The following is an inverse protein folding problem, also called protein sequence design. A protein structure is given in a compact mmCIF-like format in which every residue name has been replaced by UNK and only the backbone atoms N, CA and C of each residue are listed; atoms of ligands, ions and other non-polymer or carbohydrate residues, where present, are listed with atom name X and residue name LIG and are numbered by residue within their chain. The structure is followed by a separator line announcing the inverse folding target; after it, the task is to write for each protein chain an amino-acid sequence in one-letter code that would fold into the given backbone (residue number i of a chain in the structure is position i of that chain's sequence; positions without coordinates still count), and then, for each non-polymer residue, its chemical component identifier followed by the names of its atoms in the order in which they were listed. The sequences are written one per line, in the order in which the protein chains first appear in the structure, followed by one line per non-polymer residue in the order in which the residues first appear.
data_IF_536699916784
#
_entry.id   IF_536699916784
#
_cell.length_a   1.000
_cell.length_b   1.000
_cell.length_c   1.000
_cell.angle_alpha   90.00
_cell.angle_beta   90.00
_cell.angle_gamma   90.00
#
_symmetry.space_group_name_H-M   'P 1'
#
loop_
_entity.id
_entity.type
_entity.pdbx_description
1 polymer ?
#
# COMPACT_ATOMS: atom_id res chain seq x y z
N UNK A 1 43.85 -25.96 42.12
CA UNK A 1 44.14 -25.65 40.72
C UNK A 1 42.61 -25.91 40.01
N UNK A 2 41.57 -25.61 39.89
CA UNK A 2 41.73 -24.32 38.86
C UNK A 2 40.23 -24.89 37.62
N UNK A 3 39.41 -24.72 37.83
CA UNK A 3 38.63 -24.14 36.65
C UNK A 3 38.56 -25.01 35.11
N UNK A 4 38.03 -25.39 34.71
CA UNK A 4 37.39 -24.72 32.96
C UNK A 4 36.20 -25.43 32.31
N UNK A 5 35.15 -25.34 32.39
CA UNK A 5 34.17 -25.86 31.22
C UNK A 5 34.79 -26.21 29.88
N UNK A 6 34.96 -26.70 28.81
CA UNK A 6 35.05 -26.60 27.52
C UNK A 6 33.79 -25.99 27.14
N UNK A 7 33.72 -24.55 26.74
CA UNK A 7 32.86 -23.86 26.05
C UNK A 7 32.80 -24.40 24.42
N UNK A 8 32.03 -23.84 23.73
CA UNK A 8 32.02 -23.43 22.03
C UNK A 8 31.49 -25.18 21.32
N UNK A 9 29.84 -24.69 21.07
CA UNK A 9 29.15 -24.87 19.44
C UNK A 9 29.95 -25.62 18.34
N UNK A 10 29.12 -26.19 18.18
CA UNK A 10 28.96 -26.10 16.68
C UNK A 10 27.89 -25.40 16.39
N UNK A 11 27.46 -23.99 15.21
CA UNK A 11 26.53 -23.63 14.69
C UNK A 11 26.34 -25.04 13.83
N UNK A 12 25.49 -25.70 14.24
CA UNK A 12 24.59 -26.35 13.11
C UNK A 12 23.03 -25.23 13.14
N UNK A 13 22.60 -24.02 12.74
CA UNK A 13 21.97 -23.34 12.17
C UNK A 13 21.98 -24.09 10.61
N UNK A 14 20.61 -25.67 10.87
CA UNK A 14 20.30 -26.01 9.40
C UNK A 14 19.87 -24.28 8.72
N UNK A 15 20.51 -24.38 7.62
CA UNK A 15 20.03 -22.80 7.26
C UNK A 15 18.50 -23.60 6.43
N UNK A 16 17.53 -23.04 7.47
CA UNK A 16 15.99 -23.32 7.66
C UNK A 16 15.95 -22.48 5.91
N UNK A 17 15.62 -23.45 5.09
CA UNK A 17 14.52 -22.80 4.04
C UNK A 17 13.13 -22.44 4.20
N UNK A 18 12.57 -23.13 5.74
CA UNK A 18 11.49 -22.32 5.94
C UNK A 18 11.36 -20.87 6.80
N UNK A 19 12.71 -19.99 6.36
CA UNK A 19 12.89 -18.65 7.08
C UNK A 19 12.34 -17.60 6.36
N UNK A 20 11.28 -18.35 5.43
CA UNK A 20 10.39 -16.98 4.99
C UNK A 20 8.71 -17.25 5.95
N UNK A 21 8.62 -17.88 6.81
CA UNK A 21 7.41 -18.82 7.39
C UNK A 21 6.61 -18.18 8.41
N UNK A 22 7.67 -17.06 8.89
CA UNK A 22 6.99 -16.40 9.96
C UNK A 22 6.81 -15.26 9.78
N UNK A 23 5.56 -14.98 9.00
CA UNK A 23 5.19 -13.52 9.42
C UNK A 23 3.48 -13.84 9.19
N UNK A 24 3.28 -14.96 10.36
CA UNK A 24 1.87 -15.14 11.24
C UNK A 24 1.02 -14.10 11.57
N UNK A 25 -0.34 -13.50 11.06
CA UNK A 25 -1.25 -13.27 11.92
C UNK A 25 -0.93 -11.47 12.47
N UNK A 26 -0.18 -10.60 11.30
CA UNK A 26 -0.37 -9.40 11.51
C UNK A 26 -1.07 -9.12 10.06
N UNK A 27 -2.11 -8.14 10.27
CA UNK A 27 -3.14 -7.72 9.09
C UNK A 27 -1.91 -6.77 8.20
N UNK A 28 -1.86 -7.19 6.87
CA UNK A 28 -0.51 -6.96 6.67
C UNK A 28 -1.32 -5.50 6.18
N UNK A 29 -0.77 -4.22 6.34
CA UNK A 29 -0.27 -2.73 6.95
C UNK A 29 0.31 -2.43 6.03
N UNK A 30 0.44 -1.67 4.76
CA UNK A 30 1.43 -0.69 4.62
C UNK A 30 0.84 0.71 4.23
N UNK A 31 1.65 1.02 4.89
CA UNK A 31 1.24 3.16 5.49
C UNK A 31 2.11 3.83 4.71
N UNK A 32 1.58 4.70 3.82
CA UNK A 32 2.17 5.88 3.19
C UNK A 32 1.91 7.22 3.68
N UNK A 33 2.88 7.94 4.02
CA UNK A 33 2.68 9.46 4.73
C UNK A 33 2.33 10.19 3.21
N UNK A 34 1.51 11.15 3.39
CA UNK A 34 1.25 12.51 2.03
C UNK A 34 1.57 13.90 2.52
N UNK A 35 2.42 14.23 2.63
CA UNK A 35 2.00 16.00 2.99
C UNK A 35 2.15 16.23 1.80
N UNK A 36 1.58 17.92 2.30
CA UNK A 36 0.98 19.16 0.97
C UNK A 36 0.35 18.69 -0.17
N UNK A 37 -0.73 17.97 -0.06
CA UNK A 37 -1.63 17.21 -0.38
C UNK A 37 -2.95 17.40 -0.16
N UNK A 38 -3.93 18.14 -1.14
CA UNK A 38 -5.34 18.04 -0.95
C UNK A 38 -5.78 16.76 -0.73
N UNK A 39 -6.94 16.42 0.12
CA UNK A 39 -7.22 15.34 0.47
C UNK A 39 -8.14 14.99 -1.32
N UNK A 40 -8.83 16.35 -1.80
CA UNK A 40 -9.16 15.43 -3.24
C UNK A 40 -8.22 15.39 -4.13
N UNK A 41 -6.55 15.65 -3.67
CA UNK A 41 -5.96 15.32 -5.25
C UNK A 41 -5.71 13.85 -4.75
N UNK A 42 -4.97 13.64 -3.19
CA UNK A 42 -5.16 11.85 -2.69
C UNK A 42 -6.10 11.12 -3.65
N UNK A 43 -7.13 11.73 -3.19
CA UNK A 43 -8.50 10.41 -3.68
C UNK A 43 -8.61 10.42 -5.09
N UNK A 44 -8.20 11.45 -5.94
CA UNK A 44 -8.05 11.34 -6.95
C UNK A 44 -6.77 10.59 -8.00
N UNK A 45 -5.92 10.63 -7.02
CA UNK A 45 -4.60 9.59 -7.67
C UNK A 45 -5.06 8.19 -7.54
N UNK A 46 -5.56 7.66 -6.07
CA UNK A 46 -5.67 6.93 -5.98
C UNK A 46 -6.61 6.17 -6.78
N UNK A 47 -8.05 7.02 -7.31
CA UNK A 47 -9.25 6.30 -8.33
C UNK A 47 -8.26 6.40 -9.86
N UNK A 48 -7.30 7.35 -9.86
CA UNK A 48 -6.97 7.05 -11.44
C UNK A 48 -5.39 5.94 -11.07
N UNK A 49 -5.73 5.56 -10.33
CA UNK A 49 -4.12 4.49 -9.67
C UNK A 49 -4.97 3.05 -9.98
N UNK A 50 -6.23 3.10 -9.58
CA UNK A 50 -6.97 1.66 -9.69
C UNK A 50 -7.71 1.60 -10.99
N UNK A 51 -8.07 2.45 -11.83
CA UNK A 51 -8.48 2.89 -13.14
C UNK A 51 -7.19 2.21 -14.61
N UNK A 52 -6.08 2.33 -13.69
CA UNK A 52 -4.83 2.15 -14.37
C UNK A 52 -4.55 0.76 -14.46
N UNK A 53 -4.60 0.06 -13.21
CA UNK A 53 -4.16 -0.97 -12.93
C UNK A 53 -5.46 -2.19 -13.53
N UNK A 54 -5.05 -2.94 -14.29
CA UNK A 54 -5.68 -4.16 -15.37
C UNK A 54 -6.58 -4.98 -14.35
N UNK A 55 -7.60 -5.50 -14.48
CA UNK A 55 -8.59 -6.71 -13.40
C UNK A 55 -8.72 -5.85 -12.04
N UNK A 56 -8.51 -4.52 -12.34
CA UNK A 56 -8.63 -4.46 -10.57
C UNK A 56 -10.29 -3.86 -10.55
N UNK A 57 -11.04 -3.90 -9.71
CA UNK A 57 -12.17 -3.32 -9.26
C UNK A 57 -12.31 -2.76 -8.22
N UNK A 58 -12.99 -1.37 -7.37
CA UNK A 58 -12.84 -1.15 -6.34
C UNK A 58 -14.47 -0.46 -5.71
N UNK A 59 -14.72 -0.06 -5.00
CA UNK A 59 -15.73 0.54 -4.91
C UNK A 59 -15.39 1.80 -3.19
N UNK A 60 -16.49 2.93 -3.34
CA UNK A 60 -16.22 3.58 -2.10
C UNK A 60 -17.03 3.02 -0.70
N UNK A 61 -16.32 3.01 0.07
CA UNK A 61 -17.07 2.73 1.26
C UNK A 61 -17.31 3.75 2.24
N UNK A 62 -16.75 4.78 2.23
CA UNK A 62 -16.97 6.04 2.70
C UNK A 62 -16.10 7.11 2.17
N UNK A 63 -16.53 8.19 3.19
CA UNK A 63 -16.18 9.57 2.18
C UNK A 63 -14.47 9.50 2.12
N UNK A 64 -13.34 8.54 3.17
CA UNK A 64 -12.25 8.58 2.61
C UNK A 64 -11.34 6.64 2.87
N UNK A 65 -12.21 6.29 2.73
CA UNK A 65 -12.02 4.66 2.50
C UNK A 65 -12.75 3.87 1.03
N UNK A 66 -11.81 3.32 0.88
CA UNK A 66 -12.57 2.28 -0.41
C UNK A 66 -11.80 0.71 -0.06
N UNK A 67 -12.57 0.11 -1.16
CA UNK A 67 -12.37 -1.55 -0.86
C UNK A 67 -11.83 -1.38 -2.48
N UNK A 68 -10.69 -2.25 -2.88
CA UNK A 68 -10.23 -2.75 -4.04
C UNK A 68 -9.84 -4.38 -4.11
N UNK A 69 -10.44 -4.87 -4.93
CA UNK A 69 -10.05 -6.32 -5.65
C UNK A 69 -9.04 -6.31 -6.98
N UNK A 70 -8.14 -7.19 -6.74
CA UNK A 70 -7.21 -7.72 -8.10
C UNK A 70 -7.51 -8.77 -8.50
N UNK A 71 -7.75 -8.86 -9.47
CA UNK A 71 -7.94 -10.96 -9.83
C UNK A 71 -6.81 -10.58 -11.39
N UNK A 72 -5.99 -11.27 -10.98
CA UNK A 72 -5.08 -11.59 -11.35
C UNK A 72 -5.29 -12.29 -13.16
N UNK A 73 -4.71 -12.10 -14.32
CA UNK A 73 -5.19 -12.99 -15.63
C UNK A 73 -4.25 -13.70 -15.76
N UNK A 74 -3.69 -13.82 -15.00
CA UNK A 74 -2.21 -15.27 -15.48
C UNK A 74 -2.22 -16.77 -15.11
N UNK A 75 -3.06 -17.59 -16.22
CA UNK A 75 -3.46 -18.90 -16.11
C UNK A 75 -5.24 -18.76 -15.51
N UNK A 76 -5.27 -20.80 -15.20
CA UNK A 76 -6.64 -20.52 -15.56
C UNK A 76 -7.40 -20.29 -14.35
N UNK A 77 -8.43 -19.25 -14.09
CA UNK A 77 -8.67 -18.76 -13.13
C UNK A 77 -9.39 -18.88 -11.86
N UNK A 78 -9.75 -20.40 -11.74
CA UNK A 78 -10.37 -21.09 -10.98
C UNK A 78 -9.39 -21.48 -9.82
N UNK A 79 -7.67 -21.72 -10.02
CA UNK A 79 -6.88 -21.48 -8.76
C UNK A 79 -6.18 -20.22 -8.16
N UNK A 80 -6.84 -19.22 -8.97
CA UNK A 80 -6.43 -17.87 -8.37
C UNK A 80 -6.77 -17.12 -7.73
N UNK A 81 -6.76 -16.93 -6.25
CA UNK A 81 -7.52 -16.14 -5.37
C UNK A 81 -7.10 -14.68 -5.48
N UNK A 82 -8.29 -14.00 -5.56
CA UNK A 82 -8.28 -12.77 -6.02
C UNK A 82 -7.26 -12.17 -4.79
N UNK A 83 -6.47 -10.84 -4.32
CA UNK A 83 -6.49 -9.74 -3.34
C UNK A 83 -7.26 -9.01 -3.76
N UNK A 84 -8.17 -8.91 -2.35
CA UNK A 84 -9.06 -7.85 -1.21
C UNK A 84 -8.40 -7.17 -0.24
N UNK A 85 -8.41 -5.82 -0.66
CA UNK A 85 -7.44 -4.62 0.25
C UNK A 85 -8.81 -3.78 0.38
N UNK A 86 -8.35 -3.19 1.90
CA UNK A 86 -8.59 -1.77 2.18
C UNK A 86 -8.20 -0.20 1.59
N UNK A 87 -8.17 0.46 1.31
CA UNK A 87 -7.51 1.85 1.07
C UNK A 87 -8.35 2.42 2.27
N UNK A 88 -7.34 3.60 3.64
CA UNK A 88 -8.03 4.21 4.26
C UNK A 88 -7.50 5.34 4.08
N UNK A 89 -7.65 6.69 4.25
CA UNK A 89 -7.26 7.72 4.31
C UNK A 89 -7.46 8.75 5.34
N UNK A 90 -6.56 8.96 6.23
CA UNK A 90 -6.80 9.70 7.82
C UNK A 90 -6.36 10.92 7.43
N UNK A 91 -6.41 11.81 8.40
CA UNK A 91 -5.72 12.89 9.04
C UNK A 91 -5.00 13.15 9.86
N UNK A 92 -3.64 13.45 9.81
CA UNK A 92 -3.18 13.42 11.28
C UNK A 92 -2.66 15.12 11.18
N UNK A 93 -3.33 15.62 12.48
CA UNK A 93 -3.65 17.05 12.48
C UNK A 93 -1.81 17.11 13.23
N UNK A 94 -1.37 18.55 12.34
CA UNK A 94 -0.27 19.13 12.55
C UNK A 94 -0.72 20.33 13.10
N UNK A 95 0.19 20.70 14.62
CA UNK A 95 -0.53 21.51 15.27
C UNK A 95 -0.10 23.24 15.21
N UNK A 96 -0.11 23.36 13.46
CA UNK A 96 0.07 24.91 13.08
C UNK A 96 -0.15 24.96 11.82
N UNK A 97 -1.96 25.95 12.31
CA UNK A 97 -2.20 26.34 10.84
C UNK A 97 -2.21 26.27 9.23
N UNK A 98 -3.77 26.41 9.47
CA UNK A 98 -3.76 25.87 8.05
C UNK A 98 -4.54 24.80 7.49
N UNK A 99 -5.68 24.48 6.75
CA UNK A 99 -5.83 22.92 6.65
C UNK A 99 -5.34 22.72 4.88
N UNK A 100 -4.43 23.82 4.09
CA UNK A 100 -3.81 23.69 3.23
C UNK A 100 -2.33 22.95 3.39
N UNK A 101 -1.84 22.68 4.10
CA UNK A 101 -0.71 21.71 4.82
C UNK A 101 -1.19 20.59 5.51
N UNK A 102 -2.19 19.74 5.16
CA UNK A 102 -2.12 18.91 5.59
C UNK A 102 -1.30 17.69 5.91
N UNK A 103 -1.00 17.08 7.00
CA UNK A 103 -0.41 15.70 6.75
C UNK A 103 -1.37 14.46 6.80
N UNK A 104 -1.36 13.93 5.55
CA UNK A 104 -2.04 12.61 5.37
C UNK A 104 -1.90 11.70 5.40
N UNK A 105 -2.47 10.34 5.67
CA UNK A 105 -1.18 8.62 6.21
C UNK A 105 -2.63 8.25 5.20
N UNK A 106 -2.12 7.15 4.04
CA UNK A 106 -2.89 6.71 3.57
C UNK A 106 -2.60 4.89 4.00
N UNK A 107 -3.56 4.02 4.53
CA UNK A 107 -3.05 2.81 4.63
C UNK A 107 -3.81 1.80 3.87
N UNK A 108 -3.02 1.24 3.15
CA UNK A 108 -3.81 -0.28 2.74
C UNK A 108 -3.62 -1.45 3.46
N UNK A 109 -5.19 -2.24 3.53
CA UNK A 109 -4.99 -3.27 4.65
C UNK A 109 -5.33 -4.32 3.87
N UNK A 110 -4.70 -5.65 3.69
CA UNK A 110 -4.73 -6.60 3.16
C UNK A 110 -6.12 -7.37 3.69
N UNK A 111 -7.00 -7.76 3.51
CA UNK A 111 -7.64 -8.79 3.98
C UNK A 111 -8.06 -9.96 3.15
N UNK A 112 -7.36 -10.29 2.26
CA UNK A 112 -7.34 -11.53 1.59
C UNK A 112 -6.83 -11.54 0.89
N UNK A 113 -5.85 -12.81 0.24
CA UNK A 113 -5.35 -13.19 -1.24
C UNK A 113 -3.54 -13.27 -0.69
N UNK A 114 -2.86 -13.17 -1.67
CA UNK A 114 -1.40 -13.26 -2.06
C UNK A 114 -0.53 -12.21 -1.29
N UNK A 115 -0.14 -12.08 -0.41
CA UNK A 115 0.50 -11.05 0.03
C UNK A 115 1.92 -10.27 -0.66
N UNK A 116 2.48 -11.31 -1.43
CA UNK A 116 3.22 -10.45 -2.44
C UNK A 116 2.74 -9.93 -3.31
N UNK A 117 1.66 -10.17 -4.01
CA UNK A 117 0.73 -9.69 -5.09
C UNK A 117 -0.08 -8.75 -4.61
N UNK A 118 -0.70 -8.54 -3.54
CA UNK A 118 -1.08 -7.16 -2.58
C UNK A 118 0.25 -5.96 -2.20
N UNK A 119 1.56 -6.55 -2.40
CA UNK A 119 2.71 -5.76 -2.48
C UNK A 119 2.85 -4.87 -3.35
N UNK A 120 3.22 -5.83 -4.53
CA UNK A 120 3.24 -4.90 -6.06
C UNK A 120 2.10 -4.18 -6.14
N UNK A 121 0.95 -3.95 -6.05
CA UNK A 121 -0.44 -3.71 -6.38
C UNK A 121 -0.37 -2.32 -6.08
N UNK A 122 0.25 -2.51 -4.46
CA UNK A 122 0.47 -1.15 -3.45
C UNK A 122 1.24 -0.75 -4.26
N UNK A 123 2.83 -0.83 -4.61
CA UNK A 123 4.05 -0.86 -5.65
C UNK A 123 3.69 0.58 -6.29
N UNK A 124 2.50 -0.10 -7.31
CA UNK A 124 1.74 0.36 -8.04
C UNK A 124 1.26 1.91 -8.09
N UNK A 125 0.34 1.85 -6.57
CA UNK A 125 -0.66 2.60 -6.24
C UNK A 125 0.24 4.28 -5.80
N UNK A 126 1.11 3.65 -5.02
CA UNK A 126 2.21 4.45 -4.89
C UNK A 126 3.01 5.45 -5.28
N UNK A 127 3.39 4.56 -7.05
CA UNK A 127 3.99 5.33 -7.59
C UNK A 127 3.34 6.84 -7.82
N UNK A 128 1.69 6.78 -8.05
CA UNK A 128 0.81 7.76 -8.54
C UNK A 128 0.76 8.26 -7.66
N UNK A 129 0.63 7.81 -5.77
CA UNK A 129 0.35 9.21 -4.92
C UNK A 129 1.63 9.92 -4.67
N UNK A 130 3.10 9.17 -5.08
CA UNK A 130 3.82 9.99 -4.72
C UNK A 130 4.40 10.88 -6.41
N UNK A 131 4.10 10.54 -7.14
CA UNK A 131 4.16 11.35 -8.41
C UNK A 131 3.70 13.21 -8.12
N UNK A 132 4.45 13.75 -8.22
CA UNK A 132 4.87 15.09 -8.19
C UNK A 132 3.45 15.64 -9.22
N UNK A 133 2.48 16.43 -9.15
CA UNK A 133 1.52 16.79 -10.30
C UNK A 133 2.11 17.87 -11.01
N UNK A 134 3.80 17.50 -11.89
CA UNK A 134 3.92 18.57 -13.04
C UNK A 134 2.50 18.17 -14.58
N UNK A 135 1.40 18.50 -13.90
CA UNK A 135 0.24 18.96 -15.10
C UNK A 135 0.55 20.10 -15.61
N UNK A 136 0.89 20.45 -16.85
CA UNK A 136 0.25 21.99 -16.84
C UNK A 136 -1.02 22.31 -16.93
N UNK A 137 -1.15 23.07 -16.10
CA UNK A 137 -2.58 24.42 -15.79
C UNK A 137 -3.23 24.02 -16.77
N UNK A 138 -4.62 23.89 -16.73
CA UNK A 138 -5.95 24.14 -17.82
C UNK A 138 -5.68 25.58 -18.44
N UNK A 139 -5.09 24.81 -20.14
CA UNK A 139 -5.39 26.16 -20.60
C UNK A 139 -6.86 26.45 -21.45
N UNK A 140 -6.84 27.49 -19.83
CA UNK A 140 -8.26 28.10 -20.19
C UNK A 140 -8.85 28.70 -21.51
N UNK A 141 -10.06 27.58 -22.59
CA UNK A 141 -10.41 28.32 -23.26
C UNK A 141 -11.51 29.85 -23.52
N UNK A 142 -10.90 30.63 -23.50
CA UNK A 142 -11.68 31.66 -23.56
C UNK A 142 -11.14 32.85 -24.65
N UNK A 143 -12.55 32.92 -26.04
CA UNK A 143 -12.25 33.04 -27.02
C UNK A 143 -12.95 32.05 -27.95
N UNK A 144 -13.75 32.09 -28.53
CA UNK A 144 -14.46 33.11 -29.50
C UNK A 144 -16.47 33.02 -29.19
#
# INVERSE_FOLDING_TARGET
MSSLTPESSPELAKKSWFGNFINLEKEEQIFIVIKDKPLSSIKADIVQAFLSIPSLSHSVISQTSFRAEYKSTAGPTVFQKPVKFQVDITYTESTAATKENGIYSVTFTLLSGPSRRFKRVVETIQSQLLSTHDQPGVQQLSGE
#
